data_IF_336882982863
#
_entry.id   IF_336882982863
#
_cell.length_a   1.000
_cell.length_b   1.000
_cell.length_c   1.000
_cell.angle_alpha   90.00
_cell.angle_beta   90.00
_cell.angle_gamma   90.00
#
_symmetry.space_group_name_H-M   'P 1'
#
loop_
_entity.id
_entity.type
_entity.pdbx_description
1 polymer ?
#
# COMPACT_ATOMS: atom_id res chain seq x y z
N UNK A 1 -3.83 19.64 -28.96
CA UNK A 1 -3.91 19.37 -27.57
C UNK A 1 -3.30 18.01 -27.51
N UNK A 2 -1.93 17.69 -27.63
CA UNK A 2 -1.65 17.03 -27.42
C UNK A 2 -0.52 16.70 -26.16
N UNK A 3 0.08 17.43 -25.45
CA UNK A 3 0.87 17.25 -24.54
C UNK A 3 0.29 17.33 -23.35
N UNK A 4 -0.93 16.93 -22.65
CA UNK A 4 -1.34 16.82 -21.30
C UNK A 4 -1.60 15.66 -20.74
N UNK A 5 -1.57 14.57 -22.09
CA UNK A 5 -1.38 13.32 -21.46
C UNK A 5 -0.66 12.43 -21.25
N UNK A 6 1.04 12.83 -21.39
CA UNK A 6 2.12 12.35 -20.72
C UNK A 6 2.44 12.46 -19.57
N UNK A 7 2.12 13.57 -18.98
CA UNK A 7 2.21 13.69 -17.27
C UNK A 7 1.37 12.71 -16.05
N UNK A 8 0.32 12.18 -16.99
CA UNK A 8 -0.87 11.24 -16.22
C UNK A 8 0.15 9.86 -16.03
N UNK A 9 0.85 9.47 -17.27
CA UNK A 9 1.53 8.26 -16.94
C UNK A 9 2.41 7.95 -15.81
N UNK A 10 3.34 8.55 -15.40
CA UNK A 10 3.84 8.20 -14.70
C UNK A 10 3.20 8.29 -13.04
N UNK A 11 1.93 9.15 -12.69
CA UNK A 11 1.42 8.54 -11.67
C UNK A 11 0.74 7.14 -11.62
N UNK A 12 -0.16 6.37 -12.58
CA UNK A 12 -0.51 5.20 -12.63
C UNK A 12 0.56 4.72 -12.65
N UNK A 13 1.83 4.88 -13.38
CA UNK A 13 3.01 3.44 -12.68
C UNK A 13 3.52 3.63 -11.76
N UNK A 14 3.32 4.89 -10.97
CA UNK A 14 3.27 4.76 -9.43
C UNK A 14 2.54 4.08 -8.56
N UNK A 15 1.69 3.76 -8.55
CA UNK A 15 0.55 3.63 -7.65
C UNK A 15 0.57 1.98 -8.60
N UNK A 16 1.09 1.35 -9.53
CA UNK A 16 0.86 -0.09 -10.19
C UNK A 16 2.34 -0.45 -9.46
N UNK A 17 3.42 -0.03 -9.18
CA UNK A 17 4.50 -0.45 -8.70
C UNK A 17 4.73 -0.47 -7.30
N UNK A 18 3.84 0.63 -6.50
CA UNK A 18 3.68 0.24 -5.28
C UNK A 18 2.84 -0.68 -4.47
N UNK A 19 1.82 -0.97 -5.69
CA UNK A 19 0.38 -2.25 -5.35
C UNK A 19 1.71 -3.33 -5.78
N UNK A 20 2.33 -3.77 -6.79
CA UNK A 20 2.97 -4.69 -6.97
C UNK A 20 4.11 -5.31 -5.96
N UNK A 21 4.55 -4.12 -5.04
CA UNK A 21 5.55 -4.49 -4.15
C UNK A 21 4.98 -4.72 -3.40
N UNK A 22 3.71 -4.53 -2.84
CA UNK A 22 3.44 -4.40 -1.91
C UNK A 22 2.28 -5.74 -1.79
N UNK A 23 1.57 -6.28 -2.78
CA UNK A 23 1.37 -7.80 -3.17
C UNK A 23 2.89 -8.92 -2.76
N UNK A 24 3.81 -8.64 -3.73
CA UNK A 24 4.69 -9.37 -3.44
C UNK A 24 4.72 -9.98 -1.74
N UNK A 25 5.45 -8.40 -1.54
CA UNK A 25 5.90 -8.24 0.23
C UNK A 25 4.96 -9.27 0.94
N UNK A 26 3.57 -8.75 1.06
CA UNK A 26 2.27 -9.37 2.19
C UNK A 26 1.98 -10.40 1.19
N UNK A 27 2.49 -11.31 0.21
CA UNK A 27 1.99 -12.59 -0.42
C UNK A 27 3.21 -13.50 0.25
N UNK A 28 4.37 -13.16 -0.01
CA UNK A 28 5.41 -14.25 0.14
C UNK A 28 5.24 -14.18 1.78
N UNK A 29 5.18 -12.79 2.69
CA UNK A 29 5.42 -13.00 3.61
C UNK A 29 4.15 -13.80 4.59
N UNK A 30 2.64 -13.49 3.86
CA UNK A 30 1.70 -14.62 4.49
C UNK A 30 1.75 -15.81 4.17
N UNK A 31 2.94 -16.60 2.69
CA UNK A 31 2.97 -17.87 2.20
C UNK A 31 3.91 -18.35 3.38
N UNK A 32 5.25 -17.07 3.70
CA UNK A 32 5.87 -17.94 4.46
C UNK A 32 4.90 -17.92 6.02
N UNK A 33 4.44 -17.29 6.43
CA UNK A 33 3.77 -17.50 8.16
C UNK A 33 3.00 -18.65 8.14
N UNK A 34 1.96 -19.36 6.69
CA UNK A 34 0.82 -19.93 6.53
C UNK A 34 1.83 -21.11 6.02
N UNK A 35 2.67 -21.54 5.94
CA UNK A 35 4.80 -22.72 5.50
C UNK A 35 4.77 -22.51 7.04
N UNK A 36 5.55 -21.96 7.84
CA UNK A 36 5.94 -22.26 8.69
C UNK A 36 4.88 -22.80 9.83
N UNK A 37 3.28 -22.40 9.77
CA UNK A 37 2.32 -22.76 10.82
C UNK A 37 1.90 -24.18 10.45
N UNK A 38 1.60 -24.37 9.36
CA UNK A 38 2.18 -25.60 8.80
C UNK A 38 2.26 -27.42 9.50
N UNK A 39 3.85 -26.61 9.19
CA UNK A 39 5.27 -27.01 9.97
C UNK A 39 5.31 -27.02 11.17
N UNK A 40 4.51 -26.76 12.30
CA UNK A 40 4.76 -26.33 13.08
C UNK A 40 3.51 -27.53 13.80
N UNK A 41 2.06 -27.58 13.32
CA UNK A 41 1.28 -28.41 13.51
C UNK A 41 1.58 -29.71 12.94
N UNK A 42 2.60 -30.02 12.07
CA UNK A 42 3.47 -31.54 11.90
C UNK A 42 4.56 -31.80 12.93
N UNK A 43 4.77 -31.01 13.88
CA UNK A 43 5.38 -30.94 14.59
C UNK A 43 7.18 -31.33 14.33
N UNK A 44 7.45 -31.04 13.43
CA UNK A 44 8.65 -31.06 12.42
C UNK A 44 9.41 -29.44 12.99
N UNK A 45 10.74 -29.70 13.78
CA UNK A 45 11.47 -28.61 13.80
C UNK A 45 12.01 -27.70 12.63
N UNK A 46 11.93 -26.33 12.54
CA UNK A 46 12.39 -25.74 11.38
C UNK A 46 13.82 -25.68 11.72
N UNK A 47 14.77 -25.82 10.91
CA UNK A 47 16.29 -25.06 11.28
C UNK A 47 16.19 -24.39 10.11
N UNK A 48 16.36 -23.39 10.26
CA UNK A 48 17.09 -22.26 9.29
C UNK A 48 18.87 -22.09 9.31
N UNK A 49 19.63 -22.63 8.83
CA UNK A 49 20.88 -23.06 8.59
C UNK A 49 21.40 -21.89 8.13
N UNK A 50 21.69 -20.79 8.75
CA UNK A 50 22.10 -19.98 8.16
C UNK A 50 23.90 -20.06 8.43
N UNK A 51 24.62 -20.19 6.95
CA UNK A 51 25.99 -20.86 6.90
C UNK A 51 26.62 -19.67 7.33
N UNK A 52 26.64 -18.37 8.01
CA UNK A 52 27.73 -17.54 8.59
C UNK A 52 27.74 -16.80 9.81
N UNK A 53 26.51 -17.70 10.43
CA UNK A 53 26.01 -17.17 11.88
C UNK A 53 25.79 -18.72 12.25
N UNK A 54 25.78 -19.45 13.14
CA UNK A 54 25.51 -20.59 14.07
C UNK A 54 24.27 -19.81 15.06
N UNK A 55 23.09 -19.43 14.57
CA UNK A 55 22.46 -18.64 15.16
C UNK A 55 21.10 -19.79 14.42
N UNK A 56 20.35 -20.80 15.67
CA UNK A 56 19.59 -21.69 15.56
C UNK A 56 18.33 -20.89 15.97
N UNK A 57 17.39 -20.22 15.14
CA UNK A 57 15.71 -19.23 15.75
C UNK A 57 15.04 -20.36 15.61
N UNK A 58 15.16 -21.02 16.35
CA UNK A 58 13.68 -21.77 17.16
C UNK A 58 12.41 -21.03 17.33
N UNK A 59 11.48 -20.64 16.72
CA UNK A 59 10.13 -20.07 16.76
C UNK A 59 9.20 -20.97 17.66
N UNK A 60 9.58 -21.20 18.92
CA UNK A 60 8.82 -21.90 19.80
C UNK A 60 7.20 -20.74 19.92
N UNK A 61 6.13 -21.57 18.98
CA UNK A 61 4.85 -20.70 19.30
C UNK A 61 4.26 -21.30 20.45
N UNK A 62 3.99 -21.05 21.98
CA UNK A 62 2.83 -20.94 22.17
C UNK A 62 1.70 -20.92 22.25
N UNK A 63 0.92 -21.23 23.04
CA UNK A 63 -0.15 -21.79 22.00
C UNK A 63 -1.45 -20.44 22.17
N UNK A 64 -0.50 -19.53 23.09
CA UNK A 64 -1.39 -18.11 22.67
C UNK A 64 -0.94 -17.43 21.36
N UNK A 65 0.42 -17.83 21.52
CA UNK A 65 0.90 -16.85 20.04
C UNK A 65 0.50 -17.71 18.96
N UNK A 66 0.24 -19.34 18.35
CA UNK A 66 -0.31 -19.57 17.25
C UNK A 66 -1.73 -19.09 17.03
N UNK A 67 -2.63 -18.52 18.04
CA UNK A 67 -3.64 -17.44 17.26
C UNK A 67 -3.28 -16.84 16.78
N UNK A 68 -2.50 -15.86 17.12
CA UNK A 68 -1.67 -14.48 16.53
C UNK A 68 -1.17 -14.61 15.63
N UNK A 69 -0.66 -16.02 15.29
CA UNK A 69 0.45 -16.48 13.84
C UNK A 69 -0.27 -16.47 12.84
N UNK A 70 -1.84 -17.63 13.12
CA UNK A 70 -3.05 -17.79 12.28
C UNK A 70 -3.82 -16.22 12.10
N UNK A 71 -4.21 -15.57 13.00
CA UNK A 71 -4.67 -14.11 12.61
C UNK A 71 -3.98 -12.80 11.46
N UNK A 72 -3.01 -13.28 12.29
CA UNK A 72 -1.69 -12.66 11.43
C UNK A 72 -1.52 -12.65 9.87
N UNK A 73 -1.58 -14.57 9.44
CA UNK A 73 -1.53 -14.73 8.21
C UNK A 73 -2.88 -14.71 7.74
N UNK A 74 -3.98 -14.70 8.01
CA UNK A 74 -5.37 -14.11 7.60
C UNK A 74 -5.52 -12.59 7.23
N UNK A 75 -4.93 -12.23 7.70
CA UNK A 75 -4.86 -10.33 7.43
C UNK A 75 -3.59 -10.30 6.44
N UNK A 76 -2.41 -10.90 6.41
CA UNK A 76 -1.94 -10.61 5.22
C UNK A 76 -2.26 -11.21 3.80
N UNK A 77 -3.08 -12.19 4.18
CA UNK A 77 -3.62 -12.88 3.12
C UNK A 77 -4.58 -12.07 2.42
N UNK A 78 -5.46 -11.49 3.42
CA UNK A 78 -6.50 -10.46 2.89
C UNK A 78 -5.87 -8.80 2.46
N UNK A 79 -5.07 -8.44 3.03
CA UNK A 79 -4.24 -6.95 2.36
C UNK A 79 -3.54 -7.70 1.11
N UNK A 80 -2.76 -8.63 0.75
CA UNK A 80 -2.20 -9.13 -0.35
C UNK A 80 -3.69 -8.95 -1.74
N UNK A 81 -5.02 -9.69 -1.17
CA UNK A 81 -6.18 -9.39 -2.29
C UNK A 81 -6.64 -7.94 -2.65
N UNK A 82 -6.21 -7.05 -1.54
CA UNK A 82 -7.00 -5.38 -1.68
C UNK A 82 -5.91 -5.19 -2.43
N UNK A 83 -4.34 -5.13 -2.52
CA UNK A 83 -3.39 -4.73 -3.04
C UNK A 83 -3.34 -5.47 -4.92
N UNK A 84 -3.99 -6.33 -4.66
CA UNK A 84 -3.97 -7.28 -6.13
C UNK A 84 -5.70 -6.73 -6.99
N UNK A 85 -6.50 -5.98 -6.29
CA UNK A 85 -7.71 -5.12 -6.54
C UNK A 85 -7.00 -3.98 -6.93
N UNK A 86 -5.70 -3.45 -6.09
CA UNK A 86 -5.16 -2.33 -6.82
C UNK A 86 -5.14 -1.73 -8.01
N UNK A 87 -4.09 -3.34 -8.26
CA UNK A 87 -3.27 -3.39 -9.38
C UNK A 87 -4.59 -3.89 -10.27
N UNK A 88 -5.61 -4.57 -10.32
CA UNK A 88 -6.75 -4.35 -11.58
C UNK A 88 -7.09 -3.23 -11.67
N UNK A 89 -7.69 -2.23 -11.11
CA UNK A 89 -7.95 -1.07 -10.65
C UNK A 89 -7.30 -0.14 -11.20
N UNK A 90 -5.65 -0.25 -11.43
CA UNK A 90 -4.86 0.59 -12.38
C UNK A 90 -5.07 0.01 -13.57
N UNK A 91 -5.15 -1.19 -14.50
CA UNK A 91 -5.16 -1.46 -15.64
C UNK A 91 -6.43 -0.80 -15.96
N UNK A 92 -7.82 -1.00 -15.70
CA UNK A 92 -9.57 -1.05 -15.94
C UNK A 92 -9.66 0.13 -16.51
N UNK A 93 -9.02 1.06 -15.59
CA UNK A 93 -9.58 2.51 -16.07
C UNK A 93 -10.80 2.86 -15.83
N UNK A 94 -11.71 1.97 -14.83
CA UNK A 94 -12.70 2.56 -14.51
C UNK A 94 -12.95 3.20 -13.74
N UNK A 95 -13.85 4.28 -12.95
CA UNK A 95 -13.62 5.48 -12.07
C UNK A 95 -14.32 4.62 -10.94
N UNK A 96 -15.42 3.93 -10.90
CA UNK A 96 -16.38 2.95 -9.84
C UNK A 96 -14.82 2.33 -8.89
N UNK A 97 -14.48 1.39 -10.01
CA UNK A 97 -13.00 0.52 -8.92
C UNK A 97 -12.27 1.52 -8.40
N UNK A 98 -11.48 2.60 -9.26
CA UNK A 98 -10.64 3.55 -8.41
C UNK A 98 -11.32 3.85 -6.93
N UNK A 99 -12.52 4.08 -6.73
CA UNK A 99 -13.29 4.57 -5.99
C UNK A 99 -13.52 3.73 -4.78
N UNK A 100 -13.81 2.53 -4.79
CA UNK A 100 -13.65 0.92 -4.33
C UNK A 100 -12.44 1.11 -3.45
N UNK A 101 -11.64 0.94 -4.41
CA UNK A 101 -10.09 1.04 -3.73
C UNK A 101 -9.65 1.85 -3.23
N UNK A 102 -9.77 3.58 -3.34
CA UNK A 102 -9.78 4.68 -2.34
C UNK A 102 -10.27 4.38 -0.95
N UNK A 103 -11.20 3.57 -0.84
CA UNK A 103 -11.95 2.96 0.58
C UNK A 103 -11.33 1.98 0.95
N UNK A 104 -10.80 1.20 0.62
CA UNK A 104 -10.26 -0.23 0.67
C UNK A 104 -8.51 0.17 1.05
N UNK A 105 -7.83 0.93 0.72
CA UNK A 105 -6.59 1.95 0.81
C UNK A 105 -6.66 2.74 2.43
N UNK A 106 -7.66 3.34 2.47
CA UNK A 106 -8.27 3.97 3.58
C UNK A 106 -8.29 2.98 5.14
N UNK A 107 -8.96 1.96 5.16
CA UNK A 107 -9.44 0.98 5.37
C UNK A 107 -8.06 0.28 6.20
N UNK A 108 -6.78 -0.37 5.19
CA UNK A 108 -6.08 -1.01 5.24
C UNK A 108 -5.00 0.15 6.11
N UNK A 109 -4.92 1.90 5.54
CA UNK A 109 -3.92 2.39 6.38
C UNK A 109 -4.61 2.03 7.65
N UNK A 110 -5.72 2.50 8.34
CA UNK A 110 -6.07 2.75 9.73
C UNK A 110 -5.80 1.55 10.37
N UNK A 111 -6.56 0.11 9.72
CA UNK A 111 -5.88 -1.06 10.51
C UNK A 111 -4.42 -1.32 10.95
N UNK A 112 -3.02 -0.29 9.93
CA UNK A 112 -2.28 -0.63 9.47
C UNK A 112 -1.57 0.38 11.26
N UNK A 113 -2.03 1.31 11.36
CA UNK A 113 -2.31 2.19 12.39
C UNK A 113 -2.45 1.87 13.78
N UNK A 114 -3.41 0.77 13.47
CA UNK A 114 -4.34 0.48 14.65
C UNK A 114 -3.40 -1.03 15.44
N UNK A 115 -2.42 -1.52 14.15
CA UNK A 115 -1.78 -2.82 14.90
C UNK A 115 -0.49 -2.19 15.53
N UNK A 116 -0.21 -1.54 14.02
CA UNK A 116 1.62 -0.94 14.68
C UNK A 116 1.60 0.05 15.96
N UNK A 117 0.46 0.89 16.60
CA UNK A 117 0.27 1.49 18.13
C UNK A 117 0.12 0.15 19.29
N UNK A 118 -0.65 -0.75 18.62
CA UNK A 118 -0.72 -1.66 19.38
C UNK A 118 0.39 -2.35 19.81
N UNK A 119 0.92 -2.72 19.01
CA UNK A 119 2.18 -3.09 18.96
C UNK A 119 3.02 -2.40 19.53
N UNK A 120 3.46 -1.23 19.47
CA UNK A 120 4.56 -0.25 20.25
C UNK A 120 3.87 -0.34 21.92
N UNK A 121 2.64 -0.56 22.01
CA UNK A 121 1.92 -0.35 23.82
C UNK A 121 2.28 -1.69 24.25
N UNK A 122 2.10 -2.44 23.32
CA UNK A 122 2.72 -3.58 24.31
C UNK A 122 4.20 -4.19 23.88
N UNK A 123 4.89 -3.49 23.38
CA UNK A 123 6.10 -3.79 23.35
C UNK A 123 7.08 -2.87 24.09
N UNK A 124 5.93 -1.77 24.36
CA UNK A 124 6.73 -0.62 25.56
C UNK A 124 5.93 -1.03 27.29
N UNK A 125 4.77 -1.90 27.17
CA UNK A 125 4.47 -2.29 28.17
C UNK A 125 4.65 -3.87 28.77
N UNK A 126 5.22 -4.59 28.38
CA UNK A 126 5.41 -5.67 28.55
C UNK A 126 6.89 -6.55 28.23
N UNK A 127 7.75 -5.62 28.56
CA UNK A 127 9.08 -5.80 28.96
C UNK A 127 9.50 -6.87 29.60
N UNK A 128 8.96 -6.64 30.65
CA UNK A 128 9.21 -8.17 32.11
C UNK A 128 8.85 -9.34 31.60
N UNK A 129 7.42 -9.28 30.75
CA UNK A 129 6.96 -10.46 30.13
C UNK A 129 7.36 -11.39 29.02
N UNK A 130 8.48 -10.09 27.88
CA UNK A 130 9.02 -10.40 27.06
C UNK A 130 10.39 -11.19 27.57
N UNK A 131 11.17 -10.88 28.79
CA UNK A 131 12.14 -11.22 29.35
C UNK A 131 12.07 -12.82 29.84
N UNK A 132 10.89 -12.83 30.53
CA UNK A 132 10.56 -14.42 30.85
C UNK A 132 9.98 -14.99 29.85
N UNK A 133 9.52 -15.18 28.86
CA UNK A 133 9.38 -15.84 27.50
C UNK A 133 10.63 -16.24 26.73
N UNK A 134 11.70 -15.60 27.24
CA UNK A 134 12.69 -15.63 26.23
C UNK A 134 13.52 -16.37 27.03
N UNK A 135 13.51 -16.09 28.56
CA UNK A 135 14.66 -17.06 29.88
C UNK A 135 13.69 -18.51 29.64
N UNK A 136 12.28 -18.57 29.61
CA UNK A 136 11.35 -19.95 29.50
C UNK A 136 11.56 -20.78 27.87
N UNK A 137 11.69 -20.09 26.88
CA UNK A 137 12.34 -20.88 25.78
C UNK A 137 13.36 -21.24 25.36
N UNK A 138 14.67 -21.64 26.20
CA UNK A 138 15.96 -21.57 25.90
C UNK A 138 16.56 -21.96 27.17
N UNK A 139 16.80 -23.61 27.29
CA UNK A 139 17.69 -24.13 28.27
C UNK A 139 19.14 -24.43 28.41
N UNK A 140 19.80 -23.30 26.95
CA UNK A 140 20.81 -22.92 26.77
C UNK A 140 21.75 -21.80 27.36
N UNK A 141 22.45 -21.48 28.48
CA UNK A 141 23.55 -20.53 28.82
C UNK A 141 23.63 -18.90 27.91
N UNK A 142 24.05 -19.58 26.99
CA UNK A 142 24.46 -18.76 25.75
C UNK A 142 23.16 -17.72 25.04
N UNK A 143 22.44 -18.28 25.02
CA UNK A 143 20.69 -17.59 24.52
C UNK A 143 19.89 -16.99 25.47
N UNK A 144 20.43 -17.30 26.84
CA UNK A 144 19.83 -16.03 28.13
C UNK A 144 20.61 -14.75 28.15
N UNK A 145 22.11 -15.41 27.87
CA UNK A 145 22.84 -14.25 27.55
C UNK A 145 22.25 -13.14 26.33
N UNK A 146 22.36 -13.79 25.29
CA UNK A 146 21.77 -12.98 23.75
C UNK A 146 20.15 -12.33 24.39
N UNK A 147 19.24 -13.06 25.17
CA UNK A 147 17.99 -12.36 25.59
C UNK A 147 18.25 -11.15 26.59
N UNK A 148 19.01 -11.31 27.55
CA UNK A 148 19.51 -10.26 28.04
C UNK A 148 20.22 -8.57 27.22
N UNK A 149 21.05 -9.37 26.26
CA UNK A 149 21.64 -8.07 25.77
C UNK A 149 20.69 -7.33 24.95
N UNK A 150 19.99 -8.30 24.44
CA UNK A 150 18.76 -7.86 23.41
C UNK A 150 17.89 -6.93 24.38
N UNK A 151 17.13 -7.36 25.29
CA UNK A 151 16.62 -6.64 25.86
C UNK A 151 17.45 -5.05 26.57
N UNK A 152 18.88 -5.17 27.13
CA UNK A 152 19.52 -4.36 27.22
C UNK A 152 19.75 -3.13 25.96
N UNK A 153 19.74 -3.91 25.19
CA UNK A 153 19.83 -3.46 24.01
C UNK A 153 18.25 -2.45 23.39
N UNK A 154 17.24 -3.18 23.37
CA UNK A 154 15.95 -2.52 23.39
C UNK A 154 15.74 -1.26 23.56
N UNK A 155 16.31 -0.97 24.63
CA UNK A 155 16.19 0.98 25.00
C UNK A 155 17.22 1.59 24.49
N UNK A 156 18.49 1.33 23.90
CA UNK A 156 19.66 2.12 23.23
C UNK A 156 18.89 2.07 21.83
N UNK A 157 18.17 1.12 21.11
CA UNK A 157 17.69 0.88 19.62
C UNK A 157 16.44 1.03 19.70
N UNK A 158 15.52 1.44 20.87
CA UNK A 158 14.21 1.75 20.96
C UNK A 158 13.59 3.19 19.66
N UNK A 159 14.56 3.37 19.88
CA UNK A 159 14.77 4.71 18.36
C UNK A 159 14.42 4.18 16.93
N UNK A 160 15.19 2.72 16.97
CA UNK A 160 14.87 2.13 15.84
C UNK A 160 13.96 1.23 15.20
N UNK A 161 13.35 0.81 16.22
CA UNK A 161 11.73 -0.33 16.15
C UNK A 161 10.59 0.88 15.72
N UNK A 162 10.89 2.08 16.15
CA UNK A 162 9.73 3.26 15.95
C UNK A 162 9.83 3.64 14.82
N UNK A 163 11.15 4.33 14.52
CA UNK A 163 11.22 4.65 13.05
C UNK A 163 11.22 3.34 11.98
N UNK A 164 11.31 1.85 12.26
CA UNK A 164 10.85 1.33 11.72
C UNK A 164 9.72 0.83 11.42
N UNK A 165 8.44 1.45 12.58
CA UNK A 165 6.89 1.30 12.32
C UNK A 165 6.30 2.27 11.53
N UNK A 166 6.83 3.54 11.78
CA UNK A 166 6.55 4.98 11.28
C UNK A 166 7.05 4.91 9.67
N UNK A 167 7.81 4.44 9.34
CA UNK A 167 8.39 4.85 7.32
C UNK A 167 7.44 3.99 6.68
N UNK A 168 6.70 2.67 7.03
CA UNK A 168 5.67 2.27 6.38
C UNK A 168 4.54 3.06 5.94
N UNK A 169 4.02 3.45 7.29
CA UNK A 169 3.10 4.48 7.95
C UNK A 169 3.00 5.73 6.76
N UNK A 170 4.42 6.37 6.95
CA UNK A 170 4.85 7.19 6.13
C UNK A 170 4.44 7.08 4.08
N UNK A 171 5.16 6.36 3.87
CA UNK A 171 4.89 5.74 2.79
C UNK A 171 3.54 5.41 2.35
N UNK A 172 2.95 4.25 2.97
CA UNK A 172 1.23 3.98 2.53
C UNK A 172 0.56 5.45 2.95
N UNK A 173 0.70 6.30 3.34
CA UNK A 173 -0.17 7.77 3.45
C UNK A 173 0.23 8.31 2.57
N UNK A 174 1.19 8.65 1.63
CA UNK A 174 1.56 9.45 0.34
C UNK A 174 0.95 7.94 -0.93
N UNK A 175 0.75 7.10 -0.65
CA UNK A 175 0.32 6.39 -1.22
C UNK A 175 -1.15 6.44 -1.56
N UNK A 176 -1.80 6.43 -0.46
CA UNK A 176 -3.44 6.78 -0.45
C UNK A 176 -4.12 8.69 -0.64
N UNK A 177 -2.68 9.61 -0.19
CA UNK A 177 -2.79 10.99 -0.88
C UNK A 177 -2.77 11.13 -2.21
N UNK A 178 -1.90 10.20 -3.18
CA UNK A 178 -1.53 10.55 -4.30
C UNK A 178 -2.96 9.73 -5.38
N UNK A 179 -3.85 8.40 -4.53
CA UNK A 179 -4.90 8.08 -5.12
C UNK A 179 -5.87 8.90 -5.00
N UNK A 180 -6.00 9.53 -3.93
CA UNK A 180 -6.98 10.34 -3.67
C UNK A 180 -7.33 11.49 -4.61
N UNK A 181 -5.65 12.62 -4.66
CA UNK A 181 -5.73 13.35 -5.58
C UNK A 181 -5.66 12.62 -7.35
N UNK A 182 -5.69 11.53 -7.64
CA UNK A 182 -6.01 11.06 -9.05
C UNK A 182 -7.56 10.99 -8.82
N UNK A 183 -8.31 10.82 -7.48
CA UNK A 183 -9.86 10.40 -7.91
C UNK A 183 -10.77 11.54 -7.89
N UNK A 184 -10.06 12.57 -7.33
CA UNK A 184 -10.52 14.39 -7.74
C UNK A 184 -10.86 14.06 -8.97
N UNK A 185 -9.12 14.10 -9.68
CA UNK A 185 -9.39 14.53 -11.05
C UNK A 185 -9.86 14.02 -12.09
N UNK A 186 -10.22 12.81 -11.84
CA UNK A 186 -11.47 11.93 -12.85
C UNK A 186 -12.99 12.11 -12.40
N UNK A 187 -13.37 12.32 -10.77
CA UNK A 187 -14.49 12.87 -11.15
C UNK A 187 -14.91 14.58 -11.96
N UNK A 188 -13.71 15.10 -11.64
CA UNK A 188 -13.67 16.89 -12.38
C UNK A 188 -14.25 16.07 -13.64
N UNK A 189 -13.36 15.53 -14.29
CA UNK A 189 -13.37 14.94 -15.69
C UNK A 189 -14.92 13.90 -15.86
N UNK A 190 -15.24 13.67 -15.21
CA UNK A 190 -16.39 13.20 -15.55
C UNK A 190 -17.61 14.56 -15.14
N UNK A 191 -17.61 14.96 -14.45
CA UNK A 191 -18.85 16.47 -14.39
C UNK A 191 -18.27 17.19 -15.38
N UNK A 192 -17.32 17.44 -15.72
CA UNK A 192 -16.88 18.01 -17.46
C UNK A 192 -17.80 17.43 -18.30
N UNK A 193 -17.72 16.38 -18.65
CA UNK A 193 -18.09 15.17 -19.52
C UNK A 193 -19.38 15.30 -19.46
N UNK A 194 -20.29 14.91 -18.30
CA UNK A 194 -21.95 15.29 -17.89
C UNK A 194 -22.63 16.81 -18.47
N UNK A 195 -21.26 17.54 -17.98
CA UNK A 195 -21.83 19.62 -18.09
C UNK A 195 -22.24 19.45 -19.91
N UNK A 196 -21.08 19.00 -20.25
CA UNK A 196 -20.99 19.19 -21.87
C UNK A 196 -21.40 18.14 -22.68
N UNK A 197 -22.92 17.84 -22.11
CA UNK A 197 -23.51 16.66 -22.63
C UNK A 197 -22.78 15.89 -24.59
N UNK A 198 -21.90 15.90 -24.18
CA UNK A 198 -21.18 15.16 -25.75
C UNK A 198 -21.69 13.87 -25.49
N UNK A 199 -23.14 13.17 -25.90
CA UNK A 199 -23.48 12.07 -25.85
C UNK A 199 -23.71 12.10 -27.51
N UNK A 200 -22.73 11.73 -27.89
CA UNK A 200 -22.40 11.45 -29.56
C UNK A 200 -21.14 11.67 -30.29
N UNK A 201 -20.42 10.91 -30.49
CA UNK A 201 -19.79 11.25 -32.48
C UNK A 201 -20.35 11.66 -33.28
N UNK A 202 -21.36 12.42 -32.71
CA UNK A 202 -22.05 13.43 -34.11
C UNK A 202 -21.19 14.75 -34.34
N UNK A 203 -20.80 15.27 -35.45
CA UNK A 203 -20.41 16.57 -35.73
C UNK A 203 -21.27 17.87 -34.92
N UNK A 204 -20.38 18.31 -34.16
CA UNK A 204 -21.37 19.76 -33.84
C UNK A 204 -22.53 19.87 -34.48
N UNK A 205 -24.00 19.37 -34.70
CA UNK A 205 -24.49 20.24 -35.41
C UNK A 205 -24.38 21.59 -35.57
N UNK A 206 -23.71 22.27 -36.99
CA UNK A 206 -24.37 23.14 -37.54
C UNK A 206 -25.72 23.76 -37.03
N UNK A 207 -25.64 24.38 -36.24
CA UNK A 207 -26.58 24.71 -36.29
C UNK A 207 -27.41 25.85 -37.76
N UNK A 208 -28.74 25.36 -38.21
CA UNK A 208 -28.72 25.80 -39.72
C UNK A 208 -29.77 27.46 -38.66
N UNK A 209 -28.66 28.24 -38.71
CA UNK A 209 -29.24 29.75 -38.34
C UNK A 209 -28.59 30.42 -39.21
N UNK A 210 -29.49 30.68 -40.40
CA UNK A 210 -29.45 31.74 -41.26
C UNK A 210 -29.08 33.46 -40.58
N UNK A 211 -28.63 33.14 -39.52
CA UNK A 211 -27.53 34.48 -39.02
C UNK A 211 -26.21 34.55 -39.75
N UNK A 212 -26.34 35.64 -40.35
CA UNK A 212 -24.99 36.31 -41.43
C UNK A 212 -23.48 35.94 -41.14
N UNK A 213 -23.02 35.21 -41.96
CA UNK A 213 -21.50 34.66 -41.04
C UNK A 213 -20.98 36.09 -40.76
N UNK A 214 -21.18 36.96 -40.21
CA UNK A 214 -20.22 38.54 -40.07
C UNK A 214 -19.88 38.84 -38.70
N UNK A 215 -20.61 37.68 -37.74
CA UNK A 215 -19.79 37.78 -36.22
C UNK A 215 -18.95 37.08 -35.97
N UNK A 216 -17.80 37.76 -35.66
CA UNK A 216 -16.31 38.01 -34.93
C UNK A 216 -16.37 37.18 -34.05
N UNK A 217 -16.84 35.92 -33.70
CA UNK A 217 -16.75 35.59 -32.24
C UNK A 217 -15.01 35.18 -31.97
N UNK A 218 -14.52 35.62 -32.02
CA UNK A 218 -12.76 35.05 -31.95
C UNK A 218 -13.18 34.32 -31.06
N UNK A 219 -12.91 32.81 -31.73
CA UNK A 219 -12.68 31.56 -30.75
C UNK A 219 -11.11 31.77 -29.71
N UNK A 220 -10.93 31.79 -28.71
CA UNK A 220 -10.05 32.41 -27.59
C UNK A 220 -9.11 31.42 -28.42
N UNK A 221 -8.82 30.58 -29.19
CA UNK A 221 -7.64 29.61 -29.95
C UNK A 221 -7.29 29.81 -31.40
N UNK A 222 -8.32 31.10 -31.85
CA UNK A 222 -7.88 31.44 -33.44
C UNK A 222 -6.96 32.76 -33.61
N UNK A 223 -6.24 33.05 -32.27
CA UNK A 223 -5.41 34.16 -32.15
C UNK A 223 -4.22 33.75 -32.87
N UNK A 224 -3.71 34.28 -33.65
CA UNK A 224 -2.41 34.27 -34.69
C UNK A 224 -1.19 34.05 -33.76
N UNK A 225 -1.31 34.53 -32.93
CA UNK A 225 -0.12 34.92 -31.62
C UNK A 225 0.52 33.61 -31.39
N UNK A 226 -0.80 32.45 -31.29
CA UNK A 226 -0.37 31.37 -30.87
C UNK A 226 -0.19 30.09 -31.53
N UNK A 227 -0.10 29.86 -33.33
CA UNK A 227 -0.49 29.38 -34.02
C UNK A 227 1.26 29.26 -34.47
N UNK A 228 1.94 28.08 -34.07
CA UNK A 228 2.91 26.91 -33.77
C UNK A 228 3.31 27.05 -35.28
N UNK A 229 3.13 28.35 -36.33
CA UNK A 229 3.51 27.96 -37.93
C UNK A 229 4.08 29.34 -38.26
N UNK A 230 4.39 30.51 -37.34
CA UNK A 230 5.51 31.86 -38.16
C UNK A 230 6.93 32.02 -37.69
N UNK A 231 7.49 30.65 -38.89
CA UNK A 231 9.02 31.25 -39.00
C UNK A 231 9.88 31.30 -37.79
#
# INVERSE_FOLDING_TARGET
MGAKYLFCLPLRLGVSLISITQFLTTGALSGVLTFLLIRDAQGRPIFFKDDEHDRKFVFHFSSKTRTVGIVLAVVWGLTAIISFLGFLGAILKKASYVLMYSALLRLSLALQVAVSTAYLVFFFTDKKDFKKLCAAGSSSSNAVDDCDNLANNVDKNAWKVVVSAVVPIVIQSYGVYIVLSYARKLRDQEHLKESFGFRGRGYAPIAEESLPLTNHTSHPYADNSSSIGQK
#
